data_IF_479777376793
#
_entry.id   IF_479777376793
#
_cell.length_a   1.000
_cell.length_b   1.000
_cell.length_c   1.000
_cell.angle_alpha   90.00
_cell.angle_beta   90.00
_cell.angle_gamma   90.00
#
_symmetry.space_group_name_H-M   'P 1'
#
loop_
_entity.id
_entity.type
_entity.pdbx_description
1 polymer ?
#
# COMPACT_ATOMS: atom_id res chain seq x y z
N UNK A 1 -6.70 15.36 -7.45
CA UNK A 1 -8.11 15.06 -7.12
C UNK A 1 -7.63 15.14 -5.58
N UNK A 2 -9.03 15.41 -4.89
CA UNK A 2 -8.86 15.38 -3.25
C UNK A 2 -9.06 13.81 -2.79
N UNK A 3 -8.25 13.45 -2.17
CA UNK A 3 -8.72 12.14 -1.22
C UNK A 3 -9.60 12.17 0.12
N UNK A 4 -10.47 11.29 -0.02
CA UNK A 4 -11.47 11.12 1.47
C UNK A 4 -10.41 10.73 2.30
N UNK A 5 -10.77 11.53 3.51
CA UNK A 5 -10.35 11.05 4.64
C UNK A 5 -10.93 10.47 6.11
N UNK A 6 -11.05 9.58 6.19
CA UNK A 6 -12.27 9.25 7.29
C UNK A 6 -11.09 9.42 9.05
N UNK A 7 -10.95 10.33 9.82
CA UNK A 7 -10.65 9.77 10.86
C UNK A 7 -11.67 9.15 11.80
N UNK A 8 -11.16 8.21 12.53
CA UNK A 8 -12.03 6.82 13.95
C UNK A 8 -11.43 8.10 15.19
N UNK A 9 -12.56 8.02 15.46
CA UNK A 9 -12.26 8.08 17.13
C UNK A 9 -11.53 7.50 17.63
N UNK A 10 -10.66 7.62 17.92
CA UNK A 10 -9.78 6.75 19.22
C UNK A 10 -9.57 6.75 20.27
N UNK A 11 -8.98 5.45 20.91
CA UNK A 11 -8.65 5.47 22.85
C UNK A 11 -7.56 5.86 23.15
N UNK A 12 -6.55 6.47 22.45
CA UNK A 12 -5.14 6.93 23.09
C UNK A 12 -4.70 7.97 23.77
N UNK A 13 -6.30 8.59 24.14
CA UNK A 13 -6.33 9.46 25.53
C UNK A 13 -7.65 9.28 26.72
N UNK A 14 -7.81 7.63 26.28
CA UNK A 14 -8.82 7.36 27.26
C UNK A 14 -10.34 7.16 26.41
N UNK A 15 -11.31 6.43 27.04
CA UNK A 15 -12.26 5.74 26.85
C UNK A 15 -13.41 7.41 26.12
N UNK A 16 -13.98 7.34 25.31
CA UNK A 16 -15.23 8.66 25.08
C UNK A 16 -16.40 7.86 24.65
N UNK A 17 -17.34 8.79 24.67
CA UNK A 17 -18.64 8.58 23.29
C UNK A 17 -18.16 8.21 21.95
N UNK A 18 -18.51 6.80 21.50
CA UNK A 18 -18.53 6.68 19.93
C UNK A 18 -17.07 6.50 19.22
N UNK A 19 -16.44 5.84 20.97
CA UNK A 19 -14.64 5.35 19.90
C UNK A 19 -14.95 4.08 18.74
N UNK A 20 -14.28 4.04 18.16
CA UNK A 20 -14.15 3.30 16.73
C UNK A 20 -14.93 3.65 15.70
N UNK A 21 -15.95 4.51 15.74
CA UNK A 21 -16.84 5.02 15.31
C UNK A 21 -15.69 5.79 14.17
N UNK A 22 -16.70 6.69 12.82
CA UNK A 22 -15.91 7.63 12.00
C UNK A 22 -16.18 9.02 13.23
N UNK A 23 -14.85 9.77 13.33
CA UNK A 23 -15.42 11.33 14.05
C UNK A 23 -15.52 12.09 13.24
N UNK A 24 -14.57 12.03 12.15
CA UNK A 24 -14.51 12.90 10.59
C UNK A 24 -14.25 12.75 9.95
N UNK A 25 -14.66 13.17 8.66
CA UNK A 25 -14.60 13.30 7.49
C UNK A 25 -14.03 14.13 6.52
N UNK A 26 -12.97 14.32 6.07
CA UNK A 26 -12.40 15.58 5.46
C UNK A 26 -11.77 14.84 4.18
N UNK A 27 -11.32 15.86 3.56
CA UNK A 27 -10.25 15.46 2.40
C UNK A 27 -9.07 16.39 2.20
N UNK A 28 -8.00 15.62 2.03
CA UNK A 28 -6.84 16.04 1.65
C UNK A 28 -6.44 16.07 0.41
N UNK A 29 -5.41 17.12 -0.14
CA UNK A 29 -5.09 17.31 -1.41
C UNK A 29 -3.90 16.53 -1.97
N UNK A 30 -3.13 15.86 -1.38
CA UNK A 30 -2.16 15.44 -1.42
C UNK A 30 -1.92 14.09 -0.35
N UNK A 31 -0.97 13.34 -0.78
CA UNK A 31 -0.44 11.90 0.23
C UNK A 31 0.41 12.57 1.17
N UNK A 32 1.30 13.82 1.17
CA UNK A 32 1.69 14.75 1.85
C UNK A 32 0.80 15.64 3.25
N UNK A 33 0.04 15.33 2.29
CA UNK A 33 -1.00 16.55 3.36
C UNK A 33 -1.71 15.81 4.78
N UNK A 34 -0.85 14.35 4.83
CA UNK A 34 -1.44 12.92 5.55
C UNK A 34 -0.48 13.33 7.10
N UNK A 35 -1.66 13.83 8.16
CA UNK A 35 -0.75 13.72 9.89
C UNK A 35 0.67 13.31 9.54
N UNK A 36 1.39 13.85 9.81
CA UNK A 36 2.96 12.76 9.87
C UNK A 36 2.91 11.66 10.38
N UNK A 37 2.34 11.39 12.00
CA UNK A 37 1.59 10.32 12.40
C UNK A 37 1.17 9.34 11.97
N UNK A 38 0.57 9.01 10.84
CA UNK A 38 0.01 8.24 10.19
C UNK A 38 1.08 7.91 8.97
N UNK A 39 1.85 8.82 8.15
CA UNK A 39 2.66 9.20 7.07
C UNK A 39 3.75 7.79 7.77
N UNK A 40 4.20 8.05 9.33
CA UNK A 40 5.42 7.36 9.71
C UNK A 40 5.04 5.43 9.33
N UNK A 41 3.38 5.17 9.23
CA UNK A 41 3.18 3.73 8.80
C UNK A 41 3.68 3.66 7.71
N UNK A 42 3.21 4.65 6.43
CA UNK A 42 4.18 4.52 5.15
C UNK A 42 5.20 4.49 4.68
N UNK A 43 6.19 5.51 5.96
CA UNK A 43 7.65 5.50 5.91
C UNK A 43 8.49 4.39 5.87
N UNK A 44 7.85 3.98 7.37
CA UNK A 44 8.96 2.82 8.35
C UNK A 44 8.56 1.50 7.35
N UNK A 45 9.33 0.64 8.02
CA UNK A 45 9.60 -1.11 6.83
C UNK A 45 8.75 -1.76 7.72
N UNK A 46 6.64 -1.25 7.66
CA UNK A 46 6.16 -1.71 8.02
C UNK A 46 5.00 -2.72 7.17
N UNK A 47 4.98 -4.07 7.29
CA UNK A 47 4.25 -4.92 6.36
C UNK A 47 2.78 -4.25 6.08
N UNK A 48 1.98 -4.18 5.07
CA UNK A 48 0.91 -4.11 4.64
C UNK A 48 0.19 -5.54 4.24
N UNK A 49 -0.69 -5.95 5.23
CA UNK A 49 -1.99 -6.59 4.13
C UNK A 49 -2.64 -5.55 3.21
N UNK A 50 -2.86 -6.54 1.93
CA UNK A 50 -2.81 -6.01 1.19
C UNK A 50 -4.30 -7.22 0.46
N UNK A 51 -5.09 -6.93 0.06
CA UNK A 51 -6.85 -7.42 -0.36
C UNK A 51 -6.77 -6.98 -1.68
N UNK A 52 -6.98 -8.29 -2.56
CA UNK A 52 -7.46 -7.93 -3.95
C UNK A 52 -8.55 -8.96 -4.17
N UNK A 53 -9.62 -8.78 -5.45
CA UNK A 53 -10.79 -9.70 -5.37
C UNK A 53 -10.29 -10.99 -5.93
N UNK A 54 -10.56 -12.38 -5.13
CA UNK A 54 -10.17 -13.42 -6.49
C UNK A 54 -11.34 -13.55 -7.10
N UNK A 55 -11.35 -14.38 -8.41
CA UNK A 55 -12.47 -15.32 -8.87
C UNK A 55 -13.64 -15.65 -8.08
N UNK A 56 -13.09 -16.13 -7.50
CA UNK A 56 -14.48 -16.63 -6.39
C UNK A 56 -15.62 -15.49 -5.71
N UNK A 57 -15.18 -14.04 -5.91
CA UNK A 57 -15.62 -12.99 -5.42
C UNK A 57 -15.39 -12.62 -4.11
N UNK A 58 -14.28 -13.16 -3.18
CA UNK A 58 -13.73 -12.93 -2.12
C UNK A 58 -12.52 -12.67 -2.02
N UNK A 59 -12.17 -11.38 -1.17
CA UNK A 59 -10.97 -10.64 -1.22
C UNK A 59 -9.90 -12.03 -0.67
N UNK A 60 -8.84 -11.72 -1.45
CA UNK A 60 -7.62 -12.33 -1.01
C UNK A 60 -6.49 -11.56 -0.34
N UNK A 61 -6.00 -11.89 0.99
CA UNK A 61 -5.30 -11.52 1.75
C UNK A 61 -4.05 -11.77 1.49
N UNK A 62 -3.01 -10.84 1.21
CA UNK A 62 -1.47 -11.25 1.41
C UNK A 62 -0.46 -10.23 2.29
N UNK A 63 0.18 -10.07 3.20
CA UNK A 63 1.10 -9.64 3.50
C UNK A 63 2.20 -9.08 2.32
N UNK A 64 2.53 -7.54 2.32
CA UNK A 64 3.40 -7.14 0.98
C UNK A 64 4.03 -5.92 1.88
N UNK A 65 5.25 -5.50 0.95
CA UNK A 65 5.84 -4.32 1.48
C UNK A 65 5.03 -3.31 0.63
N UNK A 66 4.89 -1.91 1.30
CA UNK A 66 4.34 -0.90 0.89
C UNK A 66 5.55 0.03 0.42
N UNK A 67 4.56 1.01 -0.60
CA UNK A 67 5.38 2.07 -1.58
C UNK A 67 4.31 2.73 -2.15
N UNK A 68 5.20 3.94 -1.88
CA UNK A 68 4.24 5.07 -2.86
C UNK A 68 5.63 6.17 -3.24
N UNK A 69 4.84 7.00 -4.35
CA UNK A 69 5.17 8.15 -4.91
C UNK A 69 4.58 9.07 -5.26
N UNK A 70 4.76 10.18 -4.92
CA UNK A 70 3.74 11.71 -5.01
C UNK A 70 2.73 11.37 -4.40
N UNK A 71 1.54 11.12 -5.05
CA UNK A 71 -0.18 10.80 -4.58
C UNK A 71 -0.04 9.35 -5.27
N UNK A 72 0.65 8.46 -5.23
CA UNK A 72 0.32 7.00 -6.12
C UNK A 72 0.96 5.95 -5.51
N UNK A 73 0.28 4.92 -5.14
CA UNK A 73 0.85 3.70 -4.17
C UNK A 73 1.15 2.80 -5.29
N UNK A 74 1.76 2.64 -4.76
CA UNK A 74 2.66 1.44 -5.84
C UNK A 74 3.07 -0.17 -5.50
N UNK A 75 2.26 -0.33 -6.70
CA UNK A 75 2.24 -1.89 -5.94
C UNK A 75 3.27 -2.87 -7.32
N UNK A 76 4.18 -3.60 -6.84
CA UNK A 76 4.85 -4.47 -7.51
C UNK A 76 4.76 -5.85 -7.67
N UNK A 77 4.62 -6.55 -8.54
CA UNK A 77 3.97 -8.28 -8.31
C UNK A 77 5.43 -8.77 -9.27
N UNK A 78 5.41 -9.61 -9.51
CA UNK A 78 5.44 -11.12 -10.55
C UNK A 78 4.38 -11.21 -11.39
N UNK A 79 4.46 -11.05 -12.64
CA UNK A 79 3.92 -10.72 -13.86
C UNK A 79 2.94 -12.40 -13.83
N UNK A 80 4.00 -13.25 -13.18
CA UNK A 80 3.39 -15.26 -13.44
C UNK A 80 2.32 -15.14 -12.50
N UNK A 81 2.00 -14.49 -11.51
CA UNK A 81 1.43 -14.73 -9.76
C UNK A 81 -0.26 -14.74 -10.49
N UNK A 82 -0.98 -15.55 -9.58
CA UNK A 82 -2.39 -15.30 -9.79
C UNK A 82 -3.12 -14.09 -9.22
N UNK A 83 -2.59 -13.57 -8.23
CA UNK A 83 -2.88 -12.35 -8.15
C UNK A 83 -2.49 -10.94 -9.06
N UNK A 84 -1.53 -11.08 -9.52
CA UNK A 84 -1.55 -10.13 -11.04
C UNK A 84 -3.20 -10.23 -12.38
N UNK A 85 -3.27 -11.15 -12.35
CA UNK A 85 -4.60 -11.54 -13.29
C UNK A 85 -5.40 -10.91 -12.18
N UNK A 86 -5.67 -11.41 -11.15
CA UNK A 86 -7.07 -10.51 -10.67
C UNK A 86 -7.13 -9.57 -10.23
N UNK A 87 -5.57 -8.47 -9.85
CA UNK A 87 -5.62 -7.04 -9.99
C UNK A 87 -6.27 -6.36 -11.61
N UNK A 88 -5.60 -7.48 -12.72
CA UNK A 88 -5.91 -6.56 -14.11
C UNK A 88 -7.54 -6.68 -14.10
N UNK A 89 -8.34 -7.90 -14.02
CA UNK A 89 -9.68 -8.22 -13.30
C UNK A 89 -10.50 -7.51 -13.10
N UNK A 90 -9.75 -6.99 -11.69
CA UNK A 90 -10.60 -6.23 -10.97
C UNK A 90 -9.33 -4.94 -10.10
N UNK A 91 -9.22 -3.84 -10.98
CA UNK A 91 -8.62 -2.88 -10.12
C UNK A 91 -8.32 -1.83 -9.20
N UNK A 92 -9.19 -2.95 -8.80
CA UNK A 92 -9.33 -2.20 -7.07
C UNK A 92 -8.75 -2.69 -5.79
N UNK A 93 -7.72 -2.36 -5.20
CA UNK A 93 -7.09 -2.88 -3.93
C UNK A 93 -7.26 -1.64 -2.88
N UNK A 94 -7.59 -3.27 -1.65
CA UNK A 94 -7.55 -2.38 -0.58
C UNK A 94 -6.54 -2.87 0.74
N UNK A 95 -5.68 -1.54 1.15
CA UNK A 95 -5.03 -1.64 1.76
C UNK A 95 -4.72 -1.48 3.53
N UNK A 96 -4.31 -2.41 4.14
CA UNK A 96 -4.12 -1.65 5.76
C UNK A 96 -2.43 -2.06 6.29
N UNK A 97 -1.90 -0.82 6.64
CA UNK A 97 -0.74 -0.84 7.25
C UNK A 97 -1.19 -0.69 8.84
N UNK A 98 -0.63 -1.55 9.98
CA UNK A 98 -0.67 -1.51 11.12
C UNK A 98 0.57 -1.34 12.13
N UNK A 99 0.75 -0.11 12.56
CA UNK A 99 2.11 0.04 13.45
C UNK A 99 2.58 -1.39 14.51
N UNK A 100 3.22 -2.46 14.31
CA UNK A 100 3.31 -3.24 15.18
C UNK A 100 4.01 -3.19 16.50
N UNK A 101 3.88 -2.07 16.94
CA UNK A 101 4.15 -1.73 18.64
C UNK A 101 3.04 -1.81 19.03
N UNK A 102 1.88 -1.01 18.40
CA UNK A 102 0.80 -0.48 18.61
C UNK A 102 -0.99 -1.03 17.69
N UNK A 103 -1.23 -2.01 17.83
CA UNK A 103 -2.20 -2.05 16.97
C UNK A 103 -3.56 -1.53 16.62
N UNK A 104 -3.53 -0.30 17.58
CA UNK A 104 -4.15 0.34 17.97
C UNK A 104 -3.43 1.87 16.90
N UNK A 105 -2.77 1.91 16.29
CA UNK A 105 -2.45 2.86 15.23
C UNK A 105 -2.60 2.18 13.66
N UNK A 106 -3.01 2.32 13.32
CA UNK A 106 -3.31 2.04 11.63
C UNK A 106 -3.48 3.20 10.91
N UNK A 107 -3.87 2.87 9.23
CA UNK A 107 -4.45 3.43 8.44
C UNK A 107 -5.10 2.41 7.35
N UNK A 108 -5.83 2.60 6.95
CA UNK A 108 -6.51 1.75 5.55
C UNK A 108 -6.28 2.95 4.54
N UNK A 109 -6.50 2.00 3.33
CA UNK A 109 -6.06 2.71 2.16
C UNK A 109 -7.22 1.59 1.12
N UNK A 110 -7.95 2.48 0.12
CA UNK A 110 -8.68 2.00 -0.90
C UNK A 110 -8.24 2.68 -1.90
N UNK A 111 -7.43 1.94 -3.05
CA UNK A 111 -6.95 2.40 -4.17
C UNK A 111 -7.01 1.65 -5.39
N UNK A 112 -7.35 2.52 -6.46
CA UNK A 112 -7.72 2.03 -8.07
C UNK A 112 -6.09 1.97 -8.87
N UNK A 113 -5.89 0.83 -9.96
CA UNK A 113 -5.24 0.81 -10.74
C UNK A 113 -5.11 2.12 -11.65
N UNK A 114 -4.71 2.92 -11.97
CA UNK A 114 -5.08 3.91 -12.99
C UNK A 114 -3.79 3.47 -14.28
N UNK A 115 -2.21 2.84 -14.28
CA UNK A 115 -1.48 2.43 -14.78
C UNK A 115 -0.71 1.23 -14.67
N UNK A 116 -0.51 0.67 -15.51
CA UNK A 116 0.27 -0.72 -15.31
C UNK A 116 1.86 -0.54 -16.34
N UNK A 117 2.92 -0.59 -15.74
CA UNK A 117 4.12 -0.69 -16.10
C UNK A 117 4.70 -1.97 -16.22
N UNK A 118 5.28 -2.52 -17.46
CA UNK A 118 6.01 -3.69 -17.39
C UNK A 118 7.65 -3.98 -17.05
N UNK A 119 7.96 -4.49 -16.79
CA UNK A 119 9.66 -4.62 -16.22
C UNK A 119 10.41 -4.66 -18.16
N UNK A 120 10.07 -4.83 -19.16
CA UNK A 120 10.22 -5.26 -19.89
C UNK A 120 9.71 -3.69 -21.12
N UNK A 121 9.38 -2.57 -20.34
CA UNK A 121 8.72 -1.53 -21.27
C UNK A 121 10.06 -0.81 -21.39
N UNK A 122 10.87 -0.62 -22.79
CA UNK A 122 11.49 0.12 -23.62
C UNK A 122 11.76 1.12 -22.57
N UNK A 123 10.80 1.97 -22.12
CA UNK A 123 10.94 3.66 -21.56
C UNK A 123 10.63 3.87 -19.96
N UNK A 124 9.91 2.21 -19.54
CA UNK A 124 9.78 2.50 -17.97
C UNK A 124 9.94 1.37 -17.56
N UNK A 125 10.23 0.62 -18.10
CA UNK A 125 10.65 -0.97 -17.18
C UNK A 125 11.81 -1.01 -16.12
N UNK A 126 13.22 0.28 -16.93
CA UNK A 126 14.02 0.46 -15.47
C UNK A 126 13.44 1.09 -14.48
N UNK A 127 12.25 1.84 -13.85
CA UNK A 127 11.54 2.44 -13.00
C UNK A 127 11.02 1.20 -12.23
N UNK A 128 10.35 0.04 -12.88
CA UNK A 128 9.92 -0.94 -12.04
C UNK A 128 10.76 -1.93 -11.33
N UNK A 129 12.29 -1.54 -11.96
CA UNK A 129 13.34 -2.05 -11.36
C UNK A 129 14.13 -1.75 -10.32
N UNK A 130 13.95 -0.13 -10.47
CA UNK A 130 14.79 0.74 -9.38
C UNK A 130 13.48 0.87 -8.47
N UNK A 131 12.38 1.03 -8.68
CA UNK A 131 11.37 0.79 -7.56
C UNK A 131 11.37 -0.11 -6.77
N UNK A 132 12.01 -1.51 -7.07
CA UNK A 132 11.67 -2.99 -6.30
C UNK A 132 12.75 -2.79 -5.89
N UNK A 133 13.98 -2.19 -6.24
CA UNK A 133 15.59 -2.29 -5.24
C UNK A 133 15.34 -1.50 -4.08
N UNK A 134 14.65 -0.20 -4.25
CA UNK A 134 14.11 1.01 -3.45
C UNK A 134 13.41 0.12 -2.36
N UNK A 135 12.60 -0.55 -2.49
CA UNK A 135 11.75 -1.62 -1.41
C UNK A 135 12.35 -2.69 -0.53
N UNK A 136 13.29 -2.92 -1.73
CA UNK A 136 14.18 -3.96 -0.94
C UNK A 136 15.28 -3.42 -0.13
N UNK A 137 15.89 -2.36 -0.17
CA UNK A 137 16.23 -1.50 0.98
C UNK A 137 15.85 -1.33 1.86
N UNK A 138 14.66 -0.79 1.87
CA UNK A 138 13.95 -0.54 2.96
C UNK A 138 13.23 -1.28 4.08
N UNK A 139 12.90 -2.26 3.20
CA UNK A 139 12.08 -3.50 4.07
C UNK A 139 13.44 -4.49 4.66
N UNK A 140 14.73 -5.19 3.75
CA UNK A 140 15.16 -6.09 4.17
C UNK A 140 16.94 -5.62 4.77
N UNK A 141 17.42 -4.22 4.12
CA UNK A 141 18.46 -3.73 4.42
C UNK A 141 19.81 -4.18 4.33
N UNK A 142 19.93 -5.19 3.53
CA UNK A 142 20.57 -6.01 2.44
C UNK A 142 20.97 -5.63 0.93
N UNK A 143 21.59 -4.89 0.96
CA UNK A 143 22.12 -5.13 -0.64
C UNK A 143 21.21 -4.22 -0.99
N UNK A 144 21.56 -3.65 -2.51
CA UNK A 144 21.17 -2.30 -3.37
C UNK A 144 19.84 -3.34 -4.40
N UNK A 145 20.13 -4.37 -4.70
CA UNK A 145 19.56 -5.18 -5.54
C UNK A 145 18.35 -6.20 -4.56
N UNK A 146 17.10 -6.49 -5.75
CA UNK A 146 16.27 -7.60 -5.11
C UNK A 146 16.90 -9.07 -5.00
N UNK A 147 17.07 -9.64 -4.64
CA UNK A 147 17.58 -10.99 -4.34
C UNK A 147 16.45 -11.78 -4.14
N UNK A 148 15.50 -11.95 -4.00
CA UNK A 148 14.53 -12.96 -4.38
C UNK A 148 13.80 -13.47 -5.54
N UNK A 149 14.53 -12.83 -6.25
CA UNK A 149 13.86 -13.68 -8.12
C UNK A 149 14.27 -14.96 -7.76
N UNK A 150 13.12 -15.62 -8.03
CA UNK A 150 13.08 -17.62 -8.46
C UNK A 150 14.11 -17.44 -9.68
N UNK A 151 15.18 -18.16 -9.74
CA UNK A 151 16.32 -18.87 -10.34
C UNK A 151 15.68 -19.50 -11.27
N UNK A 152 14.52 -20.21 -11.35
CA UNK A 152 13.79 -21.71 -12.27
C UNK A 152 13.52 -21.09 -13.30
N UNK A 153 12.81 -19.75 -13.08
CA UNK A 153 12.11 -18.96 -14.20
C UNK A 153 12.33 -17.89 -14.22
N UNK A 154 12.37 -17.43 -15.53
CA UNK A 154 12.65 -15.84 -15.84
C UNK A 154 11.31 -14.61 -15.31
N UNK A 155 11.93 -14.67 -14.07
CA UNK A 155 10.73 -13.66 -13.20
C UNK A 155 10.60 -12.29 -13.75
N UNK A 156 9.41 -12.11 -14.47
CA UNK A 156 9.44 -10.44 -14.61
C UNK A 156 8.19 -9.47 -13.65
N UNK A 157 8.56 -8.89 -13.63
CA UNK A 157 7.71 -7.73 -12.79
C UNK A 157 6.57 -6.64 -13.26
N UNK A 158 5.97 -6.23 -12.92
CA UNK A 158 4.79 -5.62 -12.98
C UNK A 158 4.64 -4.13 -12.12
N UNK A 159 4.79 -3.27 -12.57
CA UNK A 159 4.42 -2.18 -11.48
C UNK A 159 2.92 -1.46 -12.02
N UNK A 160 1.64 -1.41 -10.77
CA UNK A 160 0.90 -0.98 -10.58
C UNK A 160 0.75 -0.11 -10.15
N UNK A 161 0.42 2.08 -10.48
CA UNK A 161 0.03 2.72 -10.28
C UNK A 161 -1.22 3.26 -9.98
N UNK A 162 -1.07 3.04 -9.05
CA UNK A 162 -2.55 3.45 -8.17
C UNK A 162 -3.15 4.67 -7.23
N UNK A 163 -4.04 4.88 -7.99
CA UNK A 163 -4.68 6.23 -7.28
C UNK A 163 -5.35 6.59 -5.81
N UNK A 164 -5.15 7.07 -4.87
CA UNK A 164 -5.66 6.86 -3.72
C UNK A 164 -6.98 6.99 -3.90
N UNK A 165 -7.87 6.34 -3.57
CA UNK A 165 -9.65 6.84 -3.70
C UNK A 165 -10.05 7.35 -2.30
N UNK A 166 -9.82 6.75 -1.13
CA UNK A 166 -9.71 7.41 0.47
C UNK A 166 -8.86 6.55 1.38
N UNK A 167 -8.68 7.35 2.51
CA UNK A 167 -8.10 6.80 3.59
C UNK A 167 -8.99 6.70 4.82
N UNK A 168 -8.56 5.57 5.91
CA UNK A 168 -8.99 5.83 7.24
C UNK A 168 -7.94 5.63 7.89
N UNK A 169 -7.94 6.84 9.10
CA UNK A 169 -6.96 6.54 10.11
C UNK A 169 -7.33 6.36 11.32
N UNK A 170 -6.67 5.49 12.46
CA UNK A 170 -6.95 5.24 13.55
C UNK A 170 -5.88 5.33 14.88
N UNK A 171 -5.84 6.41 15.71
CA UNK A 171 -4.91 6.03 17.13
C UNK A 171 -4.07 7.00 16.52
N UNK A 172 -2.72 6.71 17.69
CA UNK A 172 -1.52 7.35 17.79
C UNK A 172 -0.72 6.22 17.72
N UNK A 173 0.76 6.83 17.67
CA UNK A 173 1.98 5.68 17.53
C UNK A 173 2.24 5.22 18.98
N UNK A 174 1.85 5.86 20.02
CA UNK A 174 2.56 5.55 21.16
C UNK A 174 2.54 3.98 21.88
#
# INVERSE_FOLDING_TARGET
>A
MAIKLAKFRDVANGLQAGQFAVGDRTTVNSIADIDPKYKMLMDKPFACVMAVMGSDGRPNLTPMWFDYEGDKVLVNVASQRTKTKWIRKTPTITIVIVNPANMYHWMSMKVTVEREVLEDDAKEGAWVTSQLNRIWTKYVGQGEEYGLRDPSINERRVLFVCKVDSIATFGEPG
#
